data_IF_822457620284
#
_entry.id   IF_822457620284
#
_cell.length_a   1.000
_cell.length_b   1.000
_cell.length_c   1.000
_cell.angle_alpha   90.00
_cell.angle_beta   90.00
_cell.angle_gamma   90.00
#
_symmetry.space_group_name_H-M   'P 1'
#
loop_
_entity.id
_entity.type
_entity.pdbx_description
1 polymer ?
#
# COMPACT_ATOMS: atom_id res chain seq x y z
N UNK A 1 -18.33 10.95 2.08
CA UNK A 1 -18.58 9.42 2.10
C UNK A 1 -18.11 8.83 3.77
N UNK A 2 -17.51 9.33 4.42
CA UNK A 2 -16.36 9.17 5.37
C UNK A 2 -17.60 10.04 6.65
N UNK A 3 -17.60 11.49 6.58
CA UNK A 3 -18.72 11.98 7.07
C UNK A 3 -19.82 11.52 7.41
N UNK A 4 -20.37 10.71 6.22
CA UNK A 4 -21.86 10.49 6.28
C UNK A 4 -21.89 8.99 7.16
N UNK A 5 -20.93 8.49 6.86
CA UNK A 5 -20.45 7.08 8.00
C UNK A 5 -20.28 7.58 9.19
N UNK A 6 -19.55 8.45 9.60
CA UNK A 6 -19.47 9.18 11.09
C UNK A 6 -20.67 9.48 11.70
N UNK A 7 -21.50 10.19 11.08
CA UNK A 7 -22.82 10.01 11.65
C UNK A 7 -23.63 8.91 11.50
N UNK A 8 -23.40 8.23 10.97
CA UNK A 8 -24.42 6.52 10.69
C UNK A 8 -23.95 5.87 12.29
N UNK A 9 -22.41 6.19 12.49
CA UNK A 9 -21.74 4.82 13.31
C UNK A 9 -21.94 5.76 14.05
N UNK A 10 -22.13 7.52 14.73
CA UNK A 10 -22.73 7.58 15.90
C UNK A 10 -21.86 8.58 16.75
N UNK A 11 -20.74 9.20 16.29
CA UNK A 11 -19.27 9.58 16.73
C UNK A 11 -19.12 11.25 15.91
N UNK A 12 -18.73 11.68 16.81
CA UNK A 12 -17.87 13.38 15.88
C UNK A 12 -17.26 13.27 15.73
N UNK A 13 -16.99 13.70 13.99
CA UNK A 13 -15.98 13.92 13.04
C UNK A 13 -15.82 14.96 12.73
N UNK A 14 -14.99 15.72 12.80
CA UNK A 14 -14.48 17.09 12.25
C UNK A 14 -14.04 16.93 10.66
N UNK A 15 -14.15 17.60 9.62
CA UNK A 15 -14.11 18.17 8.36
C UNK A 15 -12.17 17.00 7.64
N UNK A 16 -11.21 17.82 8.79
CA UNK A 16 -10.14 17.74 8.88
C UNK A 16 -9.87 16.11 9.17
N UNK A 17 -10.76 15.84 9.95
CA UNK A 17 -10.58 14.25 10.50
C UNK A 17 -10.73 13.61 9.39
N UNK A 18 -11.79 14.07 8.98
CA UNK A 18 -12.61 13.48 7.97
C UNK A 18 -11.72 12.82 6.34
N UNK A 19 -10.93 13.96 6.06
CA UNK A 19 -9.54 13.98 5.03
C UNK A 19 -8.89 13.15 5.38
N UNK A 20 -8.37 13.35 6.36
CA UNK A 20 -7.08 12.56 7.00
C UNK A 20 -7.56 10.71 6.49
N UNK A 21 -8.88 10.29 7.20
CA UNK A 21 -9.12 8.97 7.03
C UNK A 21 -9.53 8.74 5.86
N UNK A 22 -10.21 9.69 5.06
CA UNK A 22 -10.54 10.21 3.12
C UNK A 22 -9.03 9.78 2.27
N UNK A 23 -7.56 10.57 2.73
CA UNK A 23 -6.41 10.68 2.11
C UNK A 23 -5.72 8.91 2.35
N UNK A 24 -5.98 8.39 3.43
CA UNK A 24 -5.48 7.05 3.28
C UNK A 24 -6.70 5.89 3.32
N UNK A 25 -7.62 6.18 2.39
CA UNK A 25 -8.62 5.41 2.25
C UNK A 25 -8.12 4.33 0.62
N UNK A 26 -7.48 5.07 0.19
CA UNK A 26 -7.08 4.48 -1.79
C UNK A 26 -8.18 5.25 -2.73
N UNK A 27 -8.51 6.22 -2.06
CA UNK A 27 -9.92 6.48 -3.04
C UNK A 27 -10.85 5.13 -3.03
N UNK A 28 -10.70 4.14 -2.48
CA UNK A 28 -11.69 3.00 -2.11
C UNK A 28 -12.91 3.09 -1.17
N UNK A 29 -14.27 3.24 -1.92
CA UNK A 29 -15.20 3.87 -0.16
C UNK A 29 -14.93 2.53 1.27
N UNK A 30 -14.70 1.04 0.87
CA UNK A 30 -15.31 0.15 1.50
C UNK A 30 -13.65 0.49 2.17
N UNK A 31 -12.55 0.39 2.04
CA UNK A 31 -11.15 0.19 2.94
C UNK A 31 -11.63 1.81 3.67
N UNK A 32 -12.51 3.03 3.45
CA UNK A 32 -12.78 4.15 3.87
C UNK A 32 -13.53 3.79 5.28
N UNK A 33 -14.59 3.59 4.94
CA UNK A 33 -15.41 2.52 6.15
C UNK A 33 -14.80 1.70 7.25
N UNK A 34 -14.06 0.97 6.56
CA UNK A 34 -13.27 -0.06 7.46
C UNK A 34 -11.92 0.60 8.17
N UNK A 35 -11.64 1.91 8.05
CA UNK A 35 -10.73 3.03 8.62
C UNK A 35 -11.73 3.39 9.38
N UNK A 36 -12.72 4.02 8.94
CA UNK A 36 -13.61 5.00 10.12
C UNK A 36 -13.65 3.64 11.06
N UNK A 37 -14.14 2.76 11.15
CA UNK A 37 -14.84 2.08 12.30
C UNK A 37 -13.53 1.86 13.22
N UNK A 38 -12.41 1.49 12.61
CA UNK A 38 -11.17 1.14 13.46
C UNK A 38 -10.71 2.63 14.34
N UNK A 39 -10.87 3.27 13.49
CA UNK A 39 -11.20 4.91 14.10
C UNK A 39 -11.86 5.72 15.62
N UNK A 40 -12.86 4.67 15.19
CA UNK A 40 -13.95 4.99 16.27
C UNK A 40 -13.83 4.36 17.29
N UNK A 41 -13.04 3.28 17.11
CA UNK A 41 -12.78 2.08 18.24
C UNK A 41 -12.09 2.89 18.74
N UNK A 42 -10.86 3.53 18.27
CA UNK A 42 -9.58 3.78 18.72
C UNK A 42 -9.88 5.33 19.61
N UNK A 43 -10.85 6.38 19.13
CA UNK A 43 -11.12 7.41 20.08
C UNK A 43 -12.25 7.01 21.28
N UNK A 44 -13.18 5.60 21.25
CA UNK A 44 -13.51 5.53 22.43
C UNK A 44 -12.84 5.16 23.50
N UNK A 45 -12.06 4.99 23.15
CA UNK A 45 -10.79 4.71 24.12
C UNK A 45 -10.07 6.07 24.78
N UNK A 46 -8.99 6.60 23.81
CA UNK A 46 -8.78 7.90 23.81
C UNK A 46 -9.51 8.89 24.47
N UNK A 47 -10.36 8.85 24.85
CA UNK A 47 -11.06 10.20 25.63
C UNK A 47 -12.42 11.16 24.34
N UNK A 48 -12.82 11.42 25.22
CA UNK A 48 -14.18 12.31 24.95
C UNK A 48 -13.65 13.29 24.23
N UNK A 49 -14.00 13.69 22.80
CA UNK A 49 -14.06 14.57 22.00
C UNK A 49 -14.43 14.41 20.24
N UNK A 50 -14.19 15.41 19.47
CA UNK A 50 -14.67 15.20 18.02
C UNK A 50 -13.06 14.52 17.92
N UNK A 51 -13.47 14.13 16.52
CA UNK A 51 -12.34 13.29 15.90
C UNK A 51 -11.21 14.23 15.21
N UNK A 52 -10.87 14.92 15.28
CA UNK A 52 -9.93 15.72 14.61
C UNK A 52 -8.92 15.10 13.73
N UNK A 53 -7.80 15.70 12.68
CA UNK A 53 -6.79 15.36 12.08
C UNK A 53 -5.83 14.54 12.82
N UNK A 54 -5.79 15.07 13.90
CA UNK A 54 -4.70 14.76 14.83
C UNK A 54 -4.80 13.57 15.77
N UNK A 55 -6.06 13.41 15.83
CA UNK A 55 -6.50 12.12 16.45
C UNK A 55 -6.71 11.14 14.97
N UNK A 56 -7.28 11.22 14.46
CA UNK A 56 -7.47 10.18 13.04
C UNK A 56 -5.81 9.35 12.51
N UNK A 57 -4.92 10.93 12.34
CA UNK A 57 -3.47 10.05 12.45
C UNK A 57 -2.99 9.31 13.56
N UNK A 58 -3.18 9.86 14.51
CA UNK A 58 -2.49 8.84 15.60
C UNK A 58 -3.17 7.95 16.17
N UNK A 59 -4.35 7.59 15.45
CA UNK A 59 -5.29 6.30 14.82
C UNK A 59 -4.62 5.29 14.03
N UNK A 60 -4.79 6.10 12.59
CA UNK A 60 -4.23 5.54 11.75
C UNK A 60 -2.94 4.59 11.79
N UNK A 61 -1.59 5.33 11.93
CA UNK A 61 -0.06 5.33 12.71
C UNK A 61 -0.38 4.13 13.52
N UNK A 62 -1.39 4.22 14.68
CA UNK A 62 -1.38 3.15 15.42
C UNK A 62 -1.99 1.36 14.72
N UNK A 63 -3.21 1.95 13.79
CA UNK A 63 -3.38 0.66 13.05
C UNK A 63 -2.47 0.08 11.93
N UNK A 64 -0.99 0.59 11.86
CA UNK A 64 -0.06 0.49 11.06
C UNK A 64 -0.06 0.75 9.36
N UNK A 65 -1.04 2.32 9.33
CA UNK A 65 -1.71 3.00 7.89
C UNK A 65 -1.15 3.99 8.21
N UNK A 66 0.05 4.12 6.71
CA UNK A 66 0.91 5.44 6.57
C UNK A 66 -0.02 6.66 6.41
N UNK A 67 0.65 7.08 6.04
CA UNK A 67 0.18 9.01 4.95
C UNK A 67 0.04 8.39 3.33
N UNK A 68 0.58 7.71 3.46
CA UNK A 68 0.25 7.03 1.30
C UNK A 68 -0.72 6.32 1.49
N UNK A 69 -1.38 5.63 2.57
CA UNK A 69 -2.30 4.54 2.69
C UNK A 69 -2.03 3.19 2.61
N UNK A 70 -0.95 2.93 2.71
CA UNK A 70 -0.43 1.34 2.69
C UNK A 70 -0.38 0.64 4.00
N UNK A 71 -1.01 -0.02 4.41
CA UNK A 71 -0.92 -0.76 5.42
C UNK A 71 0.01 -1.76 5.98
N UNK A 72 -0.14 -2.51 6.90
CA UNK A 72 0.61 -3.29 7.58
C UNK A 72 1.40 -4.69 6.29
N UNK A 73 0.31 -5.23 5.37
CA UNK A 73 0.56 -5.91 4.60
C UNK A 73 0.79 -5.51 3.60
N UNK A 74 0.60 -4.50 2.93
CA UNK A 74 1.35 -4.12 1.77
C UNK A 74 2.91 -3.81 2.19
N UNK A 75 3.24 -2.85 3.60
CA UNK A 75 4.76 -2.60 3.71
C UNK A 75 5.40 -4.38 3.83
N UNK A 76 4.65 -5.33 4.67
CA UNK A 76 5.35 -7.10 4.38
C UNK A 76 5.79 -7.14 3.03
N UNK A 77 4.62 -6.96 2.27
CA UNK A 77 5.03 -7.15 0.80
C UNK A 77 6.42 -7.11 0.29
N UNK A 78 6.23 -5.41 0.12
CA UNK A 78 7.60 -4.36 -0.30
C UNK A 78 8.42 -5.06 0.51
N UNK A 79 8.55 -5.12 1.62
CA UNK A 79 9.89 -5.64 2.20
C UNK A 79 10.41 -6.93 2.19
N UNK A 80 9.46 -7.55 2.12
CA UNK A 80 10.23 -9.24 1.52
C UNK A 80 10.89 -9.15 0.31
N UNK A 81 10.05 -8.58 -0.69
CA UNK A 81 10.79 -8.04 -2.03
C UNK A 81 11.79 -7.83 -2.12
N UNK A 82 11.96 -6.36 -0.97
CA UNK A 82 13.33 -5.32 -1.24
C UNK A 82 14.48 -6.27 -0.56
N UNK A 83 14.03 -7.41 0.68
CA UNK A 83 15.03 -7.99 1.39
C UNK A 83 15.52 -9.08 1.04
N UNK A 84 14.40 -10.19 0.82
CA UNK A 84 14.46 -11.34 0.55
C UNK A 84 14.94 -11.61 -0.87
N UNK A 85 14.63 -10.44 -1.59
CA UNK A 85 14.65 -10.95 -3.67
C UNK A 85 15.90 -9.56 -3.59
N UNK A 86 16.18 -8.69 -3.07
CA UNK A 86 17.11 -7.56 -3.73
C UNK A 86 16.04 -6.61 -4.34
N UNK A 87 14.70 -6.38 -4.28
CA UNK A 87 13.93 -6.03 -4.97
C UNK A 87 13.26 -6.76 -6.30
N UNK A 88 13.99 -7.67 -6.88
CA UNK A 88 13.12 -8.63 -7.93
C UNK A 88 14.35 -8.84 -8.73
N UNK A 89 13.38 -9.21 -9.85
CA UNK A 89 12.22 -9.66 -9.94
C UNK A 89 11.70 -11.44 -9.54
N UNK A 90 10.42 -11.02 -8.42
CA UNK A 90 9.79 -12.41 -7.88
C UNK A 90 8.43 -12.78 -8.67
N UNK A 91 8.54 -14.10 -8.77
CA UNK A 91 7.03 -15.07 -9.19
C UNK A 91 5.69 -14.42 -7.75
N UNK A 92 4.46 -14.32 -8.43
CA UNK A 92 3.68 -13.80 -7.21
C UNK A 92 3.24 -15.13 -6.57
N UNK A 93 3.92 -16.26 -7.44
CA UNK A 93 3.60 -17.94 -6.28
C UNK A 93 4.30 -17.65 -5.56
N UNK A 94 5.33 -17.14 -5.34
CA UNK A 94 6.75 -17.10 -4.43
C UNK A 94 6.39 -16.19 -3.34
N UNK A 95 5.81 -15.22 -3.80
CA UNK A 95 5.37 -13.70 -2.92
C UNK A 95 4.45 -14.19 -1.68
N UNK A 96 3.66 -15.20 -2.86
CA UNK A 96 1.94 -15.31 -2.10
C UNK A 96 2.33 -16.90 -1.14
N UNK A 97 3.43 -17.42 -0.80
CA UNK A 97 3.75 -19.01 -0.46
C UNK A 97 4.51 -17.98 0.16
N UNK A 98 5.56 -17.05 0.63
CA UNK A 98 6.24 -16.60 1.56
C UNK A 98 5.30 -15.38 2.33
N UNK A 99 3.93 -15.16 1.73
CA UNK A 99 3.21 -14.30 2.60
C UNK A 99 2.32 -15.25 3.31
N UNK A 100 1.94 -16.54 2.85
CA UNK A 100 0.97 -16.91 3.44
C UNK A 100 -0.49 -16.82 3.31
N UNK A 101 -0.64 -16.32 1.46
CA UNK A 101 -1.36 -15.39 0.96
C UNK A 101 -2.02 -16.26 -0.23
N UNK A 102 -2.99 -15.95 -0.63
CA UNK A 102 -3.81 -16.40 -1.96
C UNK A 102 -3.48 -15.36 -3.51
N UNK A 103 -2.31 -16.09 -4.32
CA UNK A 103 -2.07 -15.30 -4.88
C UNK A 103 -3.32 -14.55 -5.62
N UNK A 104 -4.74 -14.59 -6.02
CA UNK A 104 -5.43 -14.01 -6.65
C UNK A 104 -5.68 -12.86 -5.98
N UNK A 105 -5.79 -13.06 -3.96
CA UNK A 105 -5.93 -12.19 -3.03
C UNK A 105 -4.73 -10.97 -3.43
N UNK A 106 -3.28 -11.15 -3.60
CA UNK A 106 -2.39 -10.37 -3.73
C UNK A 106 -2.65 -9.31 -5.10
N UNK A 107 -3.00 -10.06 -6.13
CA UNK A 107 -3.24 -10.01 -7.46
C UNK A 107 -4.42 -8.91 -7.72
N UNK A 108 -5.61 -9.10 -7.11
CA UNK A 108 -6.61 -8.37 -6.65
C UNK A 108 -6.50 -7.23 -5.74
N UNK A 109 -6.02 -7.36 -4.29
CA UNK A 109 -6.53 -6.01 -3.39
C UNK A 109 -4.97 -5.57 -2.99
N UNK A 110 -4.10 -6.24 -3.30
CA UNK A 110 -2.31 -5.66 -3.01
C UNK A 110 -2.07 -4.66 -3.92
N UNK A 111 -2.17 -5.56 -5.61
CA UNK A 111 -0.89 -5.16 -6.33
C UNK A 111 -1.27 -4.01 -6.99
N UNK A 112 -2.88 -3.47 -7.33
CA UNK A 112 -3.54 -2.56 -7.66
C UNK A 112 -3.09 -1.45 -7.13
N UNK A 113 -2.59 -1.45 -5.73
CA UNK A 113 -2.85 0.20 -5.70
C UNK A 113 -1.34 0.61 -5.39
N UNK A 114 -0.29 -0.68 -5.51
CA UNK A 114 0.95 -0.40 -5.18
C UNK A 114 1.32 -0.22 -6.57
N UNK A 115 1.09 -0.81 -7.57
CA UNK A 115 1.45 -0.42 -9.24
C UNK A 115 0.61 1.02 -9.44
N UNK A 116 -0.18 1.53 -9.34
CA UNK A 116 -0.80 2.91 -9.29
C UNK A 116 -0.09 3.81 -8.58
N UNK A 117 0.88 3.75 -7.17
CA UNK A 117 1.69 4.77 -6.91
C UNK A 117 2.87 4.71 -6.78
N UNK A 118 3.27 3.46 -7.92
CA UNK A 118 4.62 3.56 -8.48
C UNK A 118 5.61 2.65 -7.62
N UNK A 119 5.35 1.74 -6.12
CA UNK A 119 6.02 0.99 -5.91
C UNK A 119 6.60 -0.41 -6.36
N UNK A 120 6.01 -1.26 -7.27
CA UNK A 120 6.21 -2.42 -7.53
C UNK A 120 5.65 -1.87 -9.43
N UNK A 121 6.64 -2.85 -10.42
CA UNK A 121 6.39 -2.82 -11.64
C UNK A 121 6.09 -4.38 -12.10
N UNK A 122 5.48 -4.57 -12.33
CA UNK A 122 4.90 -6.26 -13.12
C UNK A 122 5.94 -6.08 -14.49
N UNK A 123 6.84 -7.10 -14.99
CA UNK A 123 7.93 -7.59 -15.50
C UNK A 123 7.01 -8.74 -15.78
N UNK A 124 7.33 -9.45 -16.84
CA UNK A 124 7.76 -11.16 -17.98
C UNK A 124 8.59 -11.94 -16.66
N UNK A 125 9.24 -11.22 -15.85
CA UNK A 125 9.85 -12.29 -14.70
C UNK A 125 9.30 -12.29 -13.68
N UNK A 126 8.65 -11.81 -13.24
CA UNK A 126 8.00 -11.17 -11.98
C UNK A 126 7.73 -9.89 -11.56
N UNK A 127 7.72 -9.68 -10.36
CA UNK A 127 7.38 -8.14 -9.70
C UNK A 127 8.75 -7.85 -9.31
N UNK A 128 9.01 -6.22 -9.41
CA UNK A 128 10.01 -5.81 -9.28
C UNK A 128 9.76 -4.31 -8.34
N UNK A 129 10.70 -4.12 -7.48
CA UNK A 129 10.41 -3.23 -6.81
C UNK A 129 11.45 -1.98 -7.53
N UNK A 130 10.69 -0.46 -7.16
CA UNK A 130 11.48 1.27 -8.03
C UNK A 130 11.60 1.46 -6.98
N UNK A 131 12.73 2.54 -7.25
CA UNK A 131 13.47 3.59 -6.66
C UNK A 131 12.21 3.89 -5.82
N UNK A 132 11.40 4.54 -5.41
CA UNK A 132 10.15 5.20 -4.59
C UNK A 132 9.71 4.09 -3.61
N UNK A 133 9.64 2.93 -4.13
CA UNK A 133 9.62 1.63 -2.75
C UNK A 133 10.79 1.32 -2.06
N UNK A 134 12.04 1.73 -2.37
CA UNK A 134 12.90 1.59 -1.36
C UNK A 134 13.07 2.80 -0.79
N UNK A 135 12.81 4.12 -1.18
CA UNK A 135 12.88 5.51 -0.83
C UNK A 135 11.50 5.27 0.49
N UNK A 136 10.50 4.44 0.49
CA UNK A 136 9.67 5.11 1.09
C UNK A 136 9.91 4.02 2.70
N UNK A 137 10.49 2.66 2.12
CA UNK A 137 11.09 1.71 3.16
C UNK A 137 12.52 2.19 4.18
N UNK A 138 13.13 3.36 3.96
CA UNK A 138 14.16 4.14 4.25
C UNK A 138 15.78 3.28 3.87
N UNK A 139 15.15 2.07 2.34
CA UNK A 139 16.25 1.01 1.82
C UNK A 139 17.16 1.80 1.17
N UNK A 140 18.37 1.55 0.51
CA UNK A 140 19.27 1.63 -0.47
C UNK A 140 18.86 1.04 -1.75
N UNK A 141 18.44 0.99 -2.80
CA UNK A 141 17.83 0.21 -3.53
C UNK A 141 19.41 -0.39 -4.54
N UNK A 142 19.21 -1.74 -4.93
CA UNK A 142 20.82 -2.51 -4.95
C UNK A 142 21.22 -1.47 -6.29
N UNK A 143 22.61 -1.78 -6.33
CA UNK A 143 23.07 -1.21 -7.92
C UNK A 143 22.61 -2.30 -8.98
N UNK A 144 21.46 -2.01 -9.51
CA UNK A 144 21.02 -2.25 -10.30
C UNK A 144 22.37 -2.04 -12.13
N UNK A 145 22.99 -3.13 -12.35
CA UNK A 145 23.58 -2.83 -13.70
C UNK A 145 22.11 -2.94 -14.67
N UNK A 146 22.19 -1.65 -15.05
CA UNK A 146 21.15 -1.44 -16.42
C UNK A 146 21.57 -2.68 -17.47
N UNK A 147 20.71 -3.97 -17.36
CA UNK A 147 20.85 -4.89 -18.01
C UNK A 147 19.70 -5.01 -19.00
N UNK A 148 20.15 -4.03 -20.12
CA UNK A 148 19.82 -4.39 -21.27
C UNK A 148 18.33 -4.85 -21.76
N UNK A 149 17.59 -3.89 -21.42
CA UNK A 149 15.81 -4.31 -21.57
C UNK A 149 15.76 -3.73 -23.31
N UNK A 150 17.09 -3.73 -23.98
CA UNK A 150 16.97 -3.11 -25.43
C UNK A 150 17.13 -3.98 -26.52
N UNK A 151 17.74 -5.10 -26.07
CA UNK A 151 19.00 -5.68 -27.66
C UNK A 151 18.14 -6.82 -28.26
N UNK A 152 16.73 -6.81 -28.47
CA UNK A 152 15.79 -8.00 -29.36
C UNK A 152 15.32 -7.09 -30.31
N UNK A 153 15.46 -6.26 -30.74
CA UNK A 153 13.98 -4.97 -31.62
C UNK A 153 15.17 -5.05 -32.78
N UNK A 154 16.37 -6.29 -33.27
CA UNK A 154 16.97 -5.99 -34.62
C UNK A 154 17.39 -7.19 -34.53
N UNK A 155 16.76 -7.67 -35.75
CA UNK A 155 16.58 -9.43 -36.50
C UNK A 155 15.57 -9.47 -37.27
N UNK A 156 15.57 -9.05 -38.40
CA UNK A 156 14.48 -8.81 -39.18
C UNK A 156 15.49 -8.37 -40.37
N UNK A 157 15.44 -9.79 -41.25
CA UNK A 157 16.06 -9.56 -42.57
C UNK A 157 17.20 -9.63 -42.98
N UNK A 158 17.35 -11.22 -43.28
CA UNK A 158 18.10 -11.93 -44.62
C UNK A 158 18.06 -13.17 -44.35
N UNK A 159 17.60 -13.64 -45.84
CA UNK A 159 17.08 -14.31 -46.94
C UNK A 159 16.02 -14.78 -47.11
#
# INVERSE_FOLDING_TARGET
IVERGARVLGFELTSDGAREIAGRARGTPRIAGRLLKRVRDFASVAGHGPVDAKLADAALTRLEVDARGLDAFDRRYLRLIAEAFGGGPVGVETIAAALGEARDAIEEIVEPFLLQQGFVQRTPRGRLLTGTAFAHLGLTPPARETAQFGLFAEGGGDE
#
